data_IF_670888473830
#
_entry.id   IF_670888473830
#
_cell.length_a   1.000
_cell.length_b   1.000
_cell.length_c   1.000
_cell.angle_alpha   90.00
_cell.angle_beta   90.00
_cell.angle_gamma   90.00
#
_symmetry.space_group_name_H-M   'P 1'
#
loop_
_entity.id
_entity.type
_entity.pdbx_description
1 polymer ?
#
# COMPACT_ATOMS: atom_id res chain seq x y z
N UNK A 1 3.71 -31.16 28.27
CA UNK A 1 5.17 -30.70 28.29
C UNK A 1 5.54 -30.48 27.18
N UNK A 2 5.92 -31.28 26.19
CA UNK A 2 5.76 -31.48 25.17
C UNK A 2 5.53 -29.94 24.04
N UNK A 3 4.30 -29.52 24.41
CA UNK A 3 3.89 -28.41 23.94
C UNK A 3 4.34 -27.00 24.44
N UNK A 4 4.29 -27.25 25.94
CA UNK A 4 5.21 -26.44 26.63
C UNK A 4 6.68 -26.42 26.68
N UNK A 5 7.01 -27.16 25.72
CA UNK A 5 8.56 -26.80 25.19
C UNK A 5 8.69 -26.67 23.79
N UNK A 6 7.46 -26.84 23.08
CA UNK A 6 7.79 -25.79 21.62
C UNK A 6 7.14 -24.37 21.77
N UNK A 7 5.81 -24.50 22.75
CA UNK A 7 5.27 -22.50 22.70
C UNK A 7 7.05 -22.05 23.29
N UNK A 8 7.48 -22.48 24.04
CA UNK A 8 8.72 -21.54 24.90
C UNK A 8 10.05 -21.62 23.35
N UNK A 9 10.07 -22.60 22.73
CA UNK A 9 10.82 -22.57 21.34
C UNK A 9 10.73 -21.69 20.24
N UNK A 10 9.08 -21.91 19.97
CA UNK A 10 8.44 -21.09 18.98
C UNK A 10 8.28 -19.33 19.41
N UNK A 11 8.52 -19.18 20.47
CA UNK A 11 8.17 -17.95 20.89
C UNK A 11 9.52 -16.95 21.28
N UNK A 12 10.90 -17.62 21.73
CA UNK A 12 12.24 -17.32 21.38
C UNK A 12 12.46 -16.82 19.89
N UNK A 13 12.08 -17.76 19.28
CA UNK A 13 12.61 -17.87 17.18
C UNK A 13 11.74 -16.47 17.18
N UNK A 14 10.47 -16.38 17.47
CA UNK A 14 9.44 -15.12 17.19
C UNK A 14 10.07 -14.00 17.77
N UNK A 15 10.53 -14.00 18.70
CA UNK A 15 11.26 -12.84 19.69
C UNK A 15 12.83 -12.41 18.91
N UNK A 16 13.27 -13.46 18.53
CA UNK A 16 14.84 -13.10 18.07
C UNK A 16 14.68 -12.74 16.48
N UNK A 17 13.38 -13.16 15.41
CA UNK A 17 13.45 -12.67 14.32
C UNK A 17 12.54 -11.02 14.21
N UNK A 18 12.01 -11.35 15.34
CA UNK A 18 11.20 -9.72 15.24
C UNK A 18 12.17 -8.47 15.15
N UNK A 19 13.26 -9.01 16.14
CA UNK A 19 14.22 -8.10 16.54
C UNK A 19 15.24 -7.95 15.34
N UNK A 20 15.77 -8.91 14.46
CA UNK A 20 16.26 -9.06 13.86
C UNK A 20 15.62 -8.31 12.43
N UNK A 21 14.46 -8.80 12.15
CA UNK A 21 13.49 -7.47 11.42
C UNK A 21 13.94 -5.88 10.99
N UNK A 22 13.75 -5.44 12.78
CA UNK A 22 14.01 -4.02 12.85
C UNK A 22 15.65 -3.84 12.98
N UNK A 23 16.56 -4.37 13.64
CA UNK A 23 17.91 -4.25 13.48
C UNK A 23 18.72 -4.28 12.47
N UNK A 24 18.45 -5.29 10.97
CA UNK A 24 18.79 -5.86 10.12
C UNK A 24 18.95 -4.96 9.01
N UNK A 25 20.63 -4.45 8.58
CA UNK A 25 20.98 -3.32 7.50
C UNK A 25 19.99 -3.40 6.18
N UNK A 26 20.54 -4.88 5.82
CA UNK A 26 19.80 -4.96 4.59
C UNK A 26 18.27 -5.33 4.38
N UNK A 27 17.52 -4.72 3.99
CA UNK A 27 15.79 -5.09 3.81
C UNK A 27 15.03 -6.58 3.29
N UNK A 28 15.70 -6.92 2.70
CA UNK A 28 16.03 -8.45 2.34
C UNK A 28 16.13 -9.78 3.58
N UNK A 29 17.23 -8.88 4.14
CA UNK A 29 17.37 -9.66 5.37
C UNK A 29 16.25 -9.38 6.26
N UNK A 30 16.36 -8.48 6.41
CA UNK A 30 14.54 -8.28 6.86
C UNK A 30 13.65 -8.79 6.70
N UNK A 31 13.38 -8.86 5.41
CA UNK A 31 12.27 -9.24 4.92
C UNK A 31 12.00 -11.24 5.22
N UNK A 32 13.27 -11.45 5.25
CA UNK A 32 13.02 -12.78 5.63
C UNK A 32 13.23 -13.34 7.18
N UNK A 33 13.50 -12.13 7.65
CA UNK A 33 13.37 -12.47 9.28
C UNK A 33 11.91 -12.30 9.64
N UNK A 34 11.05 -11.71 8.81
CA UNK A 34 9.72 -11.41 9.06
C UNK A 34 8.70 -12.56 8.72
N UNK A 35 9.21 -13.74 7.22
CA UNK A 35 8.74 -14.41 7.41
C UNK A 35 8.79 -15.66 7.88
N UNK A 36 10.14 -16.06 8.73
CA UNK A 36 10.56 -16.84 9.79
C UNK A 36 9.72 -15.98 11.11
N UNK A 37 9.63 -14.87 11.37
CA UNK A 37 8.88 -14.71 12.82
C UNK A 37 7.35 -15.51 12.36
N UNK A 38 6.46 -14.45 10.94
CA UNK A 38 5.48 -14.93 11.00
C UNK A 38 5.07 -16.86 10.78
N UNK A 39 5.81 -17.44 10.36
CA UNK A 39 5.70 -18.73 10.43
C UNK A 39 5.89 -19.27 11.88
N UNK A 40 6.75 -18.75 12.49
CA UNK A 40 6.64 -19.35 14.42
C UNK A 40 5.22 -18.74 14.52
N UNK A 41 4.51 -17.94 14.39
CA UNK A 41 3.97 -17.13 15.19
C UNK A 41 2.41 -17.74 14.40
N UNK A 42 2.52 -18.52 13.40
CA UNK A 42 1.30 -19.64 12.89
C UNK A 42 2.37 -21.31 13.77
N UNK A 43 2.65 -21.28 14.06
CA UNK A 43 2.85 -22.59 14.92
C UNK A 43 2.75 -22.51 16.31
N UNK A 44 2.56 -21.32 16.68
CA UNK A 44 2.11 -20.71 18.22
C UNK A 44 0.39 -20.77 18.80
N UNK A 45 -0.33 -20.03 17.12
CA UNK A 45 -2.07 -20.37 16.88
C UNK A 45 -2.04 -21.97 16.76
N UNK A 46 -1.19 -22.53 16.09
CA UNK A 46 -1.55 -24.29 16.06
C UNK A 46 -1.42 -24.43 17.39
N UNK A 47 -0.40 -24.35 18.30
CA UNK A 47 -0.37 -25.00 19.57
C UNK A 47 -1.81 -23.92 20.37
N UNK A 48 -2.12 -23.19 20.19
CA UNK A 48 -3.34 -22.25 21.30
C UNK A 48 -4.59 -22.84 20.26
N UNK A 49 -4.70 -23.74 19.71
CA UNK A 49 -5.93 -24.59 18.90
C UNK A 49 -6.65 -23.57 18.11
N UNK A 50 -5.63 -22.33 17.50
CA UNK A 50 -6.52 -21.72 16.55
C UNK A 50 -6.15 -22.11 14.79
N UNK A 51 -6.75 -23.73 14.69
CA UNK A 51 -5.78 -23.66 13.18
C UNK A 51 -6.14 -22.84 12.36
N UNK A 52 -7.62 -22.48 11.77
CA UNK A 52 -8.08 -21.54 10.71
C UNK A 52 -6.69 -20.24 10.99
N UNK A 53 -6.99 -19.67 11.87
CA UNK A 53 -5.89 -18.30 12.06
C UNK A 53 -4.29 -18.36 11.77
N UNK A 54 -4.07 -19.68 12.06
CA UNK A 54 -2.75 -20.41 11.91
C UNK A 54 -2.65 -20.22 10.33
N UNK A 55 -3.85 -21.15 9.56
CA UNK A 55 -3.42 -21.59 8.13
C UNK A 55 -3.06 -19.69 7.56
N UNK A 56 -4.38 -18.97 7.56
CA UNK A 56 -4.60 -17.65 6.96
C UNK A 56 -3.18 -16.85 7.31
N UNK A 57 -2.64 -16.94 8.16
CA UNK A 57 -1.68 -16.30 8.63
C UNK A 57 -0.60 -16.44 7.66
N UNK A 58 -0.77 -18.04 7.33
CA UNK A 58 0.77 -18.46 6.06
C UNK A 58 0.28 -18.19 4.98
N UNK A 59 -1.03 -18.49 4.53
CA UNK A 59 -1.45 -18.09 2.90
C UNK A 59 -1.50 -16.27 2.38
N UNK A 60 -1.65 -15.48 3.86
CA UNK A 60 -2.04 -14.28 3.33
C UNK A 60 -0.65 -13.97 3.46
N UNK A 61 0.06 -13.78 4.85
CA UNK A 61 0.74 -13.04 5.55
C UNK A 61 2.17 -13.12 5.05
N UNK A 62 2.62 -14.54 4.90
CA UNK A 62 3.78 -15.58 4.37
C UNK A 62 3.71 -15.18 3.00
N UNK A 63 2.87 -15.94 2.44
CA UNK A 63 2.28 -16.14 1.05
C UNK A 63 2.34 -14.78 0.42
N UNK A 64 1.40 -14.63 0.46
CA UNK A 64 0.90 -13.04 -0.62
C UNK A 64 1.67 -11.77 -0.05
N UNK A 65 1.98 -11.27 1.26
CA UNK A 65 2.73 -10.01 1.86
C UNK A 65 3.73 -9.94 1.90
N UNK A 66 4.30 -11.10 2.53
CA UNK A 66 5.64 -10.52 2.50
C UNK A 66 6.50 -11.23 1.36
N UNK A 67 5.84 -12.02 0.51
CA UNK A 67 6.78 -12.16 -0.92
C UNK A 67 6.50 -11.13 -1.71
N UNK A 68 5.29 -10.30 -1.79
CA UNK A 68 5.32 -9.18 -2.25
C UNK A 68 6.33 -8.08 -1.91
N UNK A 69 6.86 -7.86 -0.61
CA UNK A 69 7.45 -7.16 0.21
C UNK A 69 9.11 -7.38 -0.51
N UNK A 70 9.32 -8.56 -0.77
CA UNK A 70 10.28 -8.92 -1.61
C UNK A 70 10.43 -8.65 -2.43
N UNK A 71 9.99 -8.75 -3.31
CA UNK A 71 9.57 -8.16 -4.61
C UNK A 71 10.25 -7.03 -5.02
N UNK A 72 9.08 -6.43 -3.92
CA UNK A 72 9.28 -4.95 -4.10
C UNK A 72 10.89 -4.11 -3.27
N UNK A 73 11.30 -4.76 -2.63
CA UNK A 73 12.84 -4.44 -1.73
C UNK A 73 13.59 -4.80 -3.01
N UNK A 74 13.52 -5.97 -3.07
CA UNK A 74 14.79 -6.43 -4.59
C UNK A 74 14.76 -5.24 -5.80
N UNK A 75 13.68 -4.70 -6.02
CA UNK A 75 13.31 -4.22 -7.81
C UNK A 75 14.16 -2.59 -7.17
N UNK A 76 13.42 -2.72 -5.81
CA UNK A 76 13.97 -1.05 -5.25
C UNK A 76 15.62 -0.93 -5.11
N UNK A 77 16.10 -0.28 -6.12
CA UNK A 77 17.35 -0.01 -5.86
C UNK A 77 17.72 1.48 -4.94
N UNK A 78 17.58 1.11 -3.40
CA UNK A 78 17.27 2.47 -2.66
C UNK A 78 18.64 2.48 -1.84
N UNK A 79 19.84 3.64 -1.70
CA UNK A 79 20.75 3.57 -1.03
C UNK A 79 20.19 4.19 0.70
N UNK A 80 19.75 2.74 1.34
CA UNK A 80 19.64 2.71 3.06
C UNK A 80 20.45 3.29 3.71
N UNK A 81 21.57 3.45 3.29
CA UNK A 81 22.47 3.73 4.61
C UNK A 81 22.53 5.37 4.60
N UNK A 82 21.68 6.65 3.25
CA UNK A 82 21.63 7.48 3.36
C UNK A 82 20.30 7.91 4.30
N UNK A 83 19.46 7.47 3.92
CA UNK A 83 17.88 7.27 4.80
C UNK A 83 18.03 7.00 6.36
N UNK A 84 19.64 6.50 6.60
CA UNK A 84 19.50 6.38 8.22
C UNK A 84 20.47 7.25 9.03
N UNK A 85 21.33 8.45 8.17
CA UNK A 85 21.65 9.35 8.70
C UNK A 85 21.30 9.96 9.82
N UNK A 86 19.74 9.76 10.07
CA UNK A 86 19.41 10.48 10.99
C UNK A 86 19.03 9.70 12.61
N UNK A 87 18.55 8.54 12.11
CA UNK A 87 18.45 6.85 12.78
C UNK A 87 19.01 7.49 13.89
N UNK A 88 20.68 7.99 14.34
CA UNK A 88 20.88 7.77 15.69
C UNK A 88 20.95 8.83 16.65
N UNK A 89 20.31 9.86 15.84
CA UNK A 89 19.92 11.27 16.59
C UNK A 89 18.62 10.91 17.53
N UNK A 90 17.42 10.22 16.85
CA UNK A 90 16.32 10.12 16.85
C UNK A 90 16.17 8.61 17.89
N UNK A 91 17.67 7.89 17.88
CA UNK A 91 17.16 6.68 18.53
C UNK A 91 17.27 6.68 19.94
N UNK A 92 17.98 7.58 20.95
CA UNK A 92 17.78 7.97 22.15
C UNK A 92 16.09 7.98 22.67
N UNK A 93 15.64 8.56 21.86
CA UNK A 93 14.14 9.15 21.91
C UNK A 93 13.19 8.08 21.91
N UNK A 94 13.73 7.45 20.78
CA UNK A 94 12.80 5.93 20.38
C UNK A 94 12.89 4.80 21.71
N UNK A 95 14.56 4.83 22.45
CA UNK A 95 14.46 3.50 23.19
C UNK A 95 14.13 4.50 24.93
N UNK A 96 13.91 5.85 25.01
CA UNK A 96 12.72 6.27 26.09
C UNK A 96 11.52 5.67 26.11
N UNK A 97 11.04 6.30 24.65
CA UNK A 97 9.28 5.95 24.71
C UNK A 97 9.01 4.30 24.66
N UNK A 98 9.89 3.61 24.16
CA UNK A 98 10.41 2.12 24.05
C UNK A 98 10.21 1.68 25.46
N UNK A 99 11.16 2.24 26.34
CA UNK A 99 11.31 2.14 27.36
C UNK A 99 9.92 1.76 28.76
N UNK A 100 9.57 3.15 28.21
CA UNK A 100 7.82 3.86 29.02
C UNK A 100 6.68 2.68 28.66
N UNK A 101 7.12 1.94 27.73
CA UNK A 101 5.94 1.33 26.70
C UNK A 101 6.38 -0.07 27.35
N UNK A 102 7.33 -0.73 27.56
CA UNK A 102 7.98 -2.08 27.69
C UNK A 102 7.71 -2.04 29.76
N UNK A 103 7.53 -0.84 30.01
CA UNK A 103 7.60 -0.59 31.67
C UNK A 103 5.79 -0.90 32.23
N UNK A 104 5.45 0.17 31.24
CA UNK A 104 3.57 -0.11 31.23
C UNK A 104 3.06 -1.46 30.99
N UNK A 105 3.60 -2.38 29.98
CA UNK A 105 3.26 -3.42 29.97
C UNK A 105 3.80 -4.46 31.27
N UNK A 106 5.08 -4.35 31.64
CA UNK A 106 5.23 -5.24 32.82
C UNK A 106 4.15 -4.48 33.93
N UNK A 107 3.99 -3.38 34.13
CA UNK A 107 3.15 -3.21 35.37
C UNK A 107 2.19 -3.49 35.45
N UNK A 108 0.98 -3.44 33.80
CA UNK A 108 -0.09 -4.16 33.74
C UNK A 108 0.18 -5.46 33.58
N UNK A 109 1.05 -6.72 33.24
CA UNK A 109 1.22 -7.70 33.75
C UNK A 109 1.15 -7.97 35.19
N UNK A 110 2.02 -7.22 35.71
CA UNK A 110 2.14 -7.43 36.74
C UNK A 110 1.02 -7.44 38.03
N UNK A 111 -0.05 -6.43 37.74
CA UNK A 111 -0.89 -5.96 38.35
C UNK A 111 -2.13 -6.73 38.07
N UNK A 112 -2.05 -7.03 37.02
CA UNK A 112 -3.32 -8.44 36.17
C UNK A 112 -3.53 -9.51 37.17
N UNK A 113 -4.70 -9.33 37.72
CA UNK A 113 -5.54 -10.35 38.75
C UNK A 113 -6.24 -11.31 37.49
N UNK A 114 -6.52 -12.24 37.27
CA UNK A 114 -7.36 -13.26 36.88
C UNK A 114 -8.91 -13.72 37.62
N UNK A 115 -9.60 -12.86 37.86
CA UNK A 115 -10.75 -12.46 37.99
C UNK A 115 -11.39 -14.28 38.45
N UNK A 116 -11.78 -15.13 39.31
CA UNK A 116 -11.92 -16.40 39.48
C UNK A 116 -13.78 -16.54 38.54
N UNK A 117 -14.16 -15.80 38.54
CA UNK A 117 -15.55 -15.27 37.91
C UNK A 117 -15.33 -15.43 36.50
N UNK A 118 -14.13 -14.52 35.88
CA UNK A 118 -13.75 -14.62 34.12
C UNK A 118 -14.55 -15.74 33.92
N UNK A 119 -14.19 -17.13 33.62
CA UNK A 119 -14.87 -18.09 32.91
C UNK A 119 -16.28 -18.08 32.56
N UNK A 120 -16.88 -17.64 33.58
CA UNK A 120 -18.78 -17.38 33.39
C UNK A 120 -19.23 -16.93 33.04
N UNK A 121 -18.25 -15.12 32.96
CA UNK A 121 -18.85 -14.49 32.18
C UNK A 121 -18.79 -14.18 30.58
N UNK A 122 -17.98 -15.19 29.82
CA UNK A 122 -18.01 -15.67 28.82
C UNK A 122 -19.11 -15.41 27.96
N UNK A 123 -19.59 -14.43 27.50
CA UNK A 123 -20.59 -13.93 26.51
C UNK A 123 -20.71 -14.95 24.80
N UNK A 124 -19.56 -15.57 24.53
CA UNK A 124 -19.27 -16.53 23.42
C UNK A 124 -18.50 -17.77 23.73
N UNK A 125 -19.04 -18.70 24.53
CA UNK A 125 -17.62 -19.59 24.62
C UNK A 125 -17.53 -20.64 23.75
N UNK A 126 -16.33 -20.82 23.45
CA UNK A 126 -15.85 -21.67 22.18
C UNK A 126 -16.33 -23.06 22.24
N UNK A 127 -17.27 -22.93 21.51
CA UNK A 127 -17.84 -24.83 21.18
C UNK A 127 -16.53 -25.69 20.92
N UNK A 128 -16.41 -26.58 21.73
CA UNK A 128 -15.62 -27.72 21.67
C UNK A 128 -15.89 -28.80 20.86
N UNK A 129 -17.00 -28.53 20.32
CA UNK A 129 -17.40 -30.24 19.42
C UNK A 129 -17.62 -29.72 17.73
N UNK A 130 -17.17 -27.82 17.77
CA UNK A 130 -17.38 -27.71 16.56
C UNK A 130 -16.34 -26.97 16.04
N UNK A 131 -15.28 -27.44 14.45
CA UNK A 131 -14.14 -26.84 13.76
C UNK A 131 -14.17 -25.62 14.09
N UNK A 132 -12.81 -24.93 14.40
CA UNK A 132 -13.02 -23.56 14.51
C UNK A 132 -13.16 -22.91 13.03
N UNK A 133 -12.91 -23.18 12.18
CA UNK A 133 -13.00 -22.78 10.99
C UNK A 133 -15.16 -22.43 10.52
N UNK A 134 -15.72 -23.55 10.90
CA UNK A 134 -17.17 -23.25 11.06
C UNK A 134 -17.63 -22.23 12.37
N UNK A 135 -16.96 -22.93 12.75
CA UNK A 135 -17.65 -21.56 14.60
C UNK A 135 -17.35 -20.06 14.43
N UNK A 136 -15.84 -19.65 13.50
CA UNK A 136 -15.69 -18.29 12.88
C UNK A 136 -16.48 -18.00 11.75
N UNK A 137 -16.94 -19.17 11.22
CA UNK A 137 -18.03 -19.02 9.79
C UNK A 137 -18.93 -18.44 10.23
N UNK A 138 -19.45 -19.08 11.44
CA UNK A 138 -21.30 -18.75 11.69
C UNK A 138 -20.92 -17.10 12.45
N UNK A 139 -20.40 -16.90 12.80
CA UNK A 139 -20.17 -15.98 13.55
C UNK A 139 -20.09 -14.41 12.76
N UNK A 140 -19.14 -14.50 11.66
CA UNK A 140 -18.90 -13.70 10.41
C UNK A 140 -20.07 -13.43 10.14
N UNK A 141 -20.72 -14.50 9.57
CA UNK A 141 -21.87 -14.49 8.41
C UNK A 141 -23.25 -14.22 9.55
N UNK A 142 -23.16 -14.39 10.84
CA UNK A 142 -24.73 -13.84 11.41
C UNK A 142 -24.62 -12.57 12.41
N UNK A 143 -23.52 -12.51 12.60
CA UNK A 143 -23.42 -11.36 14.24
C UNK A 143 -22.45 -10.30 13.32
N UNK A 144 -21.71 -10.41 11.98
CA UNK A 144 -20.89 -9.79 11.63
C UNK A 144 -20.79 -9.53 10.46
N UNK A 145 -21.71 -9.64 9.94
CA UNK A 145 -22.45 -9.60 7.97
C UNK A 145 -22.01 -8.12 7.65
N UNK A 146 -21.84 -7.18 8.39
CA UNK A 146 -21.61 -5.66 8.09
C UNK A 146 -20.37 -5.18 8.05
N UNK A 147 -19.63 -6.18 9.20
CA UNK A 147 -18.14 -5.97 9.05
C UNK A 147 -17.01 -6.93 7.91
N UNK A 148 -18.03 -7.96 7.75
CA UNK A 148 -17.50 -8.94 6.51
C UNK A 148 -17.73 -8.18 4.85
N UNK A 149 -18.75 -7.37 4.81
CA UNK A 149 -19.00 -6.30 3.99
C UNK A 149 -18.16 -5.66 3.14
N UNK A 150 -18.18 -4.87 4.74
CA UNK A 150 -17.25 -3.56 4.87
C UNK A 150 -15.53 -3.83 4.45
N UNK A 151 -15.38 -5.23 4.74
CA UNK A 151 -13.85 -5.78 4.25
C UNK A 151 -13.85 -6.01 2.95
N UNK A 152 -15.13 -6.35 2.12
CA UNK A 152 -15.03 -6.96 1.01
C UNK A 152 -15.19 -5.61 -0.11
N UNK A 153 -15.38 -4.20 0.57
CA UNK A 153 -15.41 -3.28 0.21
C UNK A 153 -14.09 -2.33 0.11
N UNK A 154 -13.07 -2.62 1.32
CA UNK A 154 -11.96 -2.07 1.44
C UNK A 154 -10.74 -3.36 0.58
N UNK A 155 -11.27 -4.31 0.36
CA UNK A 155 -10.37 -4.84 -0.81
C UNK A 155 -10.88 -4.42 -2.18
N UNK A 156 -11.99 -3.98 -2.64
CA UNK A 156 -12.33 -3.20 -3.97
C UNK A 156 -11.37 -2.21 -4.03
N UNK A 157 -11.48 -1.41 -2.98
CA UNK A 157 -10.96 -0.05 -3.04
C UNK A 157 -9.27 -0.08 -3.63
N UNK A 158 -8.50 -1.13 -2.76
CA UNK A 158 -7.38 -1.88 -2.33
C UNK A 158 -7.05 -2.13 -4.07
N UNK A 159 -8.19 -2.63 -4.55
CA UNK A 159 -7.40 -2.81 -5.85
C UNK A 159 -7.81 -2.23 -7.17
N UNK A 160 -8.81 -1.79 -7.05
CA UNK A 160 -8.81 -0.03 -8.01
C UNK A 160 -7.38 1.04 -7.56
N UNK A 161 -7.35 1.03 -6.12
CA UNK A 161 -6.48 1.80 -5.91
C UNK A 161 -4.97 1.35 -6.76
N UNK A 162 -4.80 0.01 -6.89
CA UNK A 162 -3.39 -0.40 -7.03
C UNK A 162 -3.29 -0.15 -8.62
N UNK A 163 -4.48 -0.68 -8.91
CA UNK A 163 -4.63 -0.43 -10.82
C UNK A 163 -4.12 0.91 -11.25
N UNK A 164 -4.89 2.16 -10.62
CA UNK A 164 -4.97 3.07 -10.95
C UNK A 164 -3.40 3.85 -10.64
N UNK A 165 -2.60 3.52 -9.51
CA UNK A 165 -1.38 3.93 -9.36
C UNK A 165 -0.35 3.34 -10.31
N UNK A 166 -1.10 2.00 -10.94
CA UNK A 166 0.64 1.34 -11.45
C UNK A 166 -0.28 1.86 -13.11
N UNK A 167 -1.46 2.02 -13.08
CA UNK A 167 -1.52 2.36 -14.57
C UNK A 167 -0.87 3.34 -15.51
N UNK A 168 0.29 3.30 -16.31
CA UNK A 168 0.37 4.22 -16.72
C UNK A 168 0.08 4.60 -17.94
N UNK A 169 -0.13 5.89 -18.42
CA UNK A 169 -0.68 6.35 -19.26
C UNK A 169 0.56 5.74 -20.37
N UNK A 170 0.99 5.47 -21.53
CA UNK A 170 0.83 5.45 -22.59
C UNK A 170 0.95 6.46 -23.45
N UNK A 171 1.96 7.53 -23.27
CA UNK A 171 1.65 9.31 -24.11
C UNK A 171 1.97 8.45 -25.48
N UNK A 172 2.19 7.61 -26.25
CA UNK A 172 1.93 6.85 -27.72
C UNK A 172 0.80 7.25 -28.59
N UNK A 173 0.03 7.03 -28.20
CA UNK A 173 -1.37 7.01 -28.37
C UNK A 173 -1.70 9.03 -28.76
N UNK A 174 -1.37 9.28 -30.06
CA UNK A 174 -1.74 10.82 -30.82
C UNK A 174 -2.94 10.94 -30.12
N UNK A 175 -3.42 11.21 -29.17
CA UNK A 175 -4.93 11.55 -28.77
C UNK A 175 -5.52 12.79 -30.02
N UNK A 176 -6.36 12.47 -30.58
CA UNK A 176 -6.93 13.29 -31.46
C UNK A 176 -7.74 14.55 -30.21
N UNK A 177 -7.22 15.87 -30.60
CA UNK A 177 -8.09 17.28 -30.08
C UNK A 177 -9.04 17.28 -31.25
N UNK A 178 -9.98 17.37 -30.56
CA UNK A 178 -11.10 17.57 -31.72
C UNK A 178 -11.63 18.93 -32.00
N UNK A 179 -11.16 19.55 -31.14
CA UNK A 179 -11.45 21.09 -30.73
C UNK A 179 -10.39 21.80 -31.65
N UNK A 180 -9.30 21.43 -31.96
CA UNK A 180 -8.23 22.10 -32.26
C UNK A 180 -8.11 21.23 -33.55
N UNK A 181 -8.90 20.11 -34.07
CA UNK A 181 -9.38 19.51 -35.28
C UNK A 181 -10.13 20.14 -36.32
N UNK A 182 -11.28 20.94 -35.52
CA UNK A 182 -12.50 21.20 -36.08
C UNK A 182 -12.58 22.70 -36.48
N UNK A 183 -11.55 23.44 -35.20
CA UNK A 183 -10.78 24.63 -35.10
C UNK A 183 -9.91 25.02 -36.71
N UNK A 184 -9.23 23.75 -37.26
CA UNK A 184 -8.57 24.31 -38.08
C UNK A 184 -9.07 25.06 -39.74
N UNK A 185 -8.86 25.99 -39.81
CA UNK A 185 -9.40 26.77 -40.79
C UNK A 185 -9.93 26.35 -42.25
N UNK A 186 -11.17 26.17 -42.73
CA UNK A 186 -11.35 25.81 -44.12
C UNK A 186 -11.33 25.89 -45.12
N UNK A 187 -10.04 27.30 -45.17
CA UNK A 187 -9.54 26.90 -46.48
C UNK A 187 -8.32 26.23 -46.96
N UNK A 188 -9.10 25.35 -47.95
CA UNK A 188 -8.84 24.10 -49.20
C UNK A 188 -7.97 25.54 -50.30
N UNK A 189 -6.47 25.52 -50.34
CA UNK A 189 -5.64 26.07 -51.12
C UNK A 189 -5.80 24.88 -52.74
N UNK A 190 -6.01 25.13 -53.07
CA UNK A 190 -6.19 23.86 -54.76
C UNK A 190 -4.66 24.20 -54.95
N UNK A 191 -3.88 23.32 -55.22
CA UNK A 191 -2.57 24.19 -56.07
C UNK A 191 -2.39 22.67 -57.28
N UNK A 192 -2.48 23.55 -58.26
CA UNK A 192 -1.92 22.83 -59.49
C UNK A 192 -0.77 21.99 -59.18
N UNK A 193 -0.54 20.91 -59.67
CA UNK A 193 0.63 19.82 -59.41
C UNK A 193 0.93 19.36 -60.65
N UNK A 194 2.49 20.00 -61.41
CA UNK A 194 2.86 18.81 -62.85
C UNK A 194 3.35 17.52 -62.30
N UNK A 195 2.85 17.15 -63.22
CA UNK A 195 3.22 15.34 -63.19
C UNK A 195 4.81 15.31 -62.93
N UNK A 196 5.03 14.33 -62.03
CA UNK A 196 6.54 14.28 -61.83
C UNK A 196 7.52 14.51 -60.68
N UNK A 197 6.59 16.22 -60.06
CA UNK A 197 7.32 17.06 -59.27
C UNK A 197 7.23 16.50 -57.63
N UNK A 198 8.42 16.62 -56.95
CA UNK A 198 8.17 16.15 -55.52
C UNK A 198 7.95 17.00 -54.50
N UNK A 199 6.87 16.88 -53.46
CA UNK A 199 6.99 17.42 -52.84
C UNK A 199 7.87 18.21 -51.97
N UNK A 200 9.14 18.33 -51.66
CA UNK A 200 9.67 19.29 -51.56
C UNK A 200 9.78 20.75 -52.45
N UNK A 201 10.19 20.34 -53.87
CA UNK A 201 9.92 21.66 -54.91
C UNK A 201 8.58 22.14 -54.64
N UNK A 202 7.59 21.93 -54.48
CA UNK A 202 6.31 22.24 -54.53
C UNK A 202 6.45 23.32 -53.27
N UNK A 203 7.37 22.87 -52.54
CA UNK A 203 7.35 23.58 -51.20
C UNK A 203 6.39 23.59 -50.33
N UNK A 204 5.94 21.88 -50.28
CA UNK A 204 4.48 21.99 -49.00
C UNK A 204 5.00 21.42 -48.17
N UNK A 205 5.96 22.04 -47.56
CA UNK A 205 6.29 21.39 -45.95
C UNK A 205 5.12 21.05 -45.38
N UNK A 206 5.39 19.78 -44.32
CA UNK A 206 4.47 19.71 -43.54
C UNK A 206 4.55 21.11 -42.28
N UNK A 207 3.95 21.82 -41.53
CA UNK A 207 3.81 22.33 -40.59
C UNK A 207 4.09 21.65 -39.45
N UNK A 208 5.31 22.21 -38.92
CA UNK A 208 5.53 22.07 -37.79
C UNK A 208 4.20 21.60 -36.48
N UNK A 209 4.29 20.69 -36.14
CA UNK A 209 3.68 20.79 -34.59
C UNK A 209 3.60 22.02 -34.23
N UNK A 210 2.32 22.75 -33.51
CA UNK A 210 2.67 23.67 -32.53
C UNK A 210 3.02 23.42 -31.15
N UNK A 211 3.76 24.17 -30.71
CA UNK A 211 4.65 24.27 -30.11
C UNK A 211 3.85 23.88 -28.67
N UNK A 212 4.21 22.69 -27.90
CA UNK A 212 3.22 22.01 -26.63
C UNK A 212 3.03 23.31 -25.98
N UNK A 213 1.68 23.77 -25.89
CA UNK A 213 1.29 24.99 -24.47
C UNK A 213 1.86 23.64 -22.83
N UNK A 214 2.81 24.87 -22.57
CA UNK A 214 3.21 24.57 -21.32
C UNK A 214 1.98 24.32 -20.21
N UNK A 215 2.01 23.19 -19.55
CA UNK A 215 1.11 22.36 -18.56
C UNK A 215 0.55 24.18 -17.78
N UNK A 216 -0.80 24.02 -18.00
CA UNK A 216 -1.13 25.25 -17.20
C UNK A 216 -0.65 25.05 -15.46
N UNK A 217 -0.26 25.58 -14.76
CA UNK A 217 0.11 25.54 -13.75
C UNK A 217 -1.07 25.47 -13.03
N UNK A 218 -1.62 24.52 -12.49
CA UNK A 218 -3.02 24.15 -11.36
C UNK A 218 -3.20 25.51 -10.56
N UNK A 219 -3.67 26.47 -10.87
CA UNK A 219 -3.96 27.03 -9.16
C UNK A 219 -4.77 26.47 -8.26
N UNK A 220 -4.28 26.37 -7.51
CA UNK A 220 -5.10 25.93 -5.69
C UNK A 220 -6.06 27.33 -5.94
N UNK A 221 -7.04 27.30 -6.09
CA UNK A 221 -8.51 27.89 -5.62
C UNK A 221 -8.17 28.10 -4.77
N UNK A 222 -7.85 29.39 -4.03
CA UNK A 222 -8.36 29.89 -2.95
C UNK A 222 -9.30 31.40 -3.55
N UNK A 223 -10.75 31.54 -4.04
CA UNK A 223 -11.87 32.20 -4.87
C UNK A 223 -11.29 33.38 -3.43
N UNK A 224 -10.93 34.75 -3.95
CA UNK A 224 -11.42 35.83 -3.84
C UNK A 224 -11.35 36.70 -5.56
N UNK A 225 -12.42 36.81 -5.83
CA UNK A 225 -13.09 37.71 -7.00
C UNK A 225 -12.73 39.04 -6.68
N UNK A 226 -11.77 39.36 -7.19
CA UNK A 226 -11.63 40.92 -7.67
C UNK A 226 -11.68 41.16 -8.88
N UNK A 227 -12.86 41.64 -9.01
CA UNK A 227 -13.29 42.26 -10.67
C UNK A 227 -12.40 43.38 -10.77
N UNK A 228 -11.57 44.28 -11.55
CA UNK A 228 -10.89 45.19 -12.42
C UNK A 228 -11.33 45.17 -13.57
N UNK A 229 -12.81 45.40 -14.02
CA UNK A 229 -12.47 46.31 -14.88
C UNK A 229 -12.20 47.82 -15.16
N UNK A 230 -11.16 48.14 -16.61
CA UNK A 230 -11.01 49.57 -16.58
C UNK A 230 -10.08 49.50 -17.99
N UNK A 231 -10.65 50.21 -19.18
CA UNK A 231 -9.86 51.07 -19.72
C UNK A 231 -8.52 50.51 -20.36
N UNK A 232 -8.50 50.04 -21.91
CA UNK A 232 -8.56 51.28 -22.94
C UNK A 232 -7.37 52.36 -23.13
N UNK A 233 -6.83 52.10 -24.33
CA UNK A 233 -5.32 53.28 -24.57
C UNK A 233 -5.18 52.80 -25.87
N UNK A 234 -4.61 52.99 -27.39
CA UNK A 234 -3.85 53.13 -28.43
C UNK A 234 -2.66 54.37 -27.82
N UNK A 235 -1.70 53.85 -27.51
CA UNK A 235 -0.58 54.78 -28.85
C UNK A 235 0.63 53.38 -28.98
#
# INVERSE_FOLDING_TARGET
MIAGLAFYAFSAVLIASAVMVVTSRNPVHSVLYLILAFFNAAALFLIAGAEFLAMILVIVYVGAVAVLFLFVVMMLDIDFARLREGFQRYAPIGAVIGGILFLELVFVLGAWQSSGQAGSLRLNPVPTDVHNTAAIGRVLYTEYVFLFQAAGLILLVAMIGAIVLTHRDRARSRRQDIDVQVARRTQLDMASVPVGASIGELGILRPLPPEEAKPKAVTHGHGHGHDDHGHGGHH
#
